data_IF_849456358506
#
_entry.id   IF_849456358506
#
_cell.length_a   1.000
_cell.length_b   1.000
_cell.length_c   1.000
_cell.angle_alpha   90.00
_cell.angle_beta   90.00
_cell.angle_gamma   90.00
#
_symmetry.space_group_name_H-M   'P 1'
#
loop_
_entity.id
_entity.type
_entity.pdbx_description
1 polymer ?
#
# COMPACT_ATOMS: atom_id res chain seq x y z
N UNK A 1 -43.92 17.35 3.67
CA UNK A 1 -43.35 16.06 3.56
C UNK A 1 -42.02 16.03 2.41
N UNK A 2 -40.62 15.65 2.61
CA UNK A 2 -39.98 15.32 1.75
C UNK A 2 -39.59 14.07 2.01
N UNK A 3 -40.37 13.47 0.20
CA UNK A 3 -39.64 12.43 -0.18
C UNK A 3 -37.93 12.29 0.05
N UNK A 4 -37.49 11.16 0.34
CA UNK A 4 -36.37 10.87 0.09
C UNK A 4 -36.03 10.42 -1.40
N UNK A 5 -34.98 11.55 -1.95
CA UNK A 5 -34.38 10.86 -3.23
C UNK A 5 -34.06 9.41 -3.28
N UNK A 6 -34.66 8.70 -4.16
CA UNK A 6 -33.96 7.32 -4.50
C UNK A 6 -32.79 7.39 -5.12
N UNK A 7 -32.04 6.80 -4.34
CA UNK A 7 -30.66 6.66 -4.78
C UNK A 7 -30.17 6.26 -5.96
N UNK A 8 -29.47 7.32 -6.61
CA UNK A 8 -29.13 7.19 -7.98
C UNK A 8 -27.90 6.12 -8.31
N UNK A 9 -28.34 5.37 -9.68
CA UNK A 9 -26.93 4.15 -10.01
C UNK A 9 -25.78 4.83 -9.96
N UNK A 10 -24.59 4.14 -9.10
CA UNK A 10 -23.49 4.95 -9.05
C UNK A 10 -23.03 4.06 -10.40
N UNK A 11 -21.80 4.45 -11.33
CA UNK A 11 -20.90 3.30 -12.12
C UNK A 11 -20.57 2.38 -11.68
N UNK A 12 -20.27 1.47 -12.22
CA UNK A 12 -19.34 0.04 -12.06
C UNK A 12 -18.10 0.52 -12.41
N UNK A 13 -17.82 0.44 -10.69
CA UNK A 13 -16.70 0.51 -10.51
C UNK A 13 -16.37 -0.71 -9.32
N UNK A 14 -15.48 -0.86 -9.72
CA UNK A 14 -14.18 -2.33 -8.93
C UNK A 14 -13.49 -2.04 -8.04
N UNK A 15 -14.67 -1.79 -6.89
CA UNK A 15 -13.07 -1.41 -5.64
C UNK A 15 -12.27 -2.30 -5.13
N UNK A 16 -10.86 -2.03 -5.26
CA UNK A 16 -10.20 -3.04 -5.27
C UNK A 16 -10.02 -2.81 -3.24
N UNK A 17 -10.94 -3.51 -2.97
CA UNK A 17 -11.35 -3.68 -1.34
C UNK A 17 -11.75 -5.16 -0.39
N UNK A 18 -10.42 -5.82 -0.19
CA UNK A 18 -10.96 -6.61 0.43
C UNK A 18 -12.00 -6.59 1.73
N UNK A 19 -13.25 -7.15 1.86
CA UNK A 19 -14.24 -6.77 2.44
C UNK A 19 -13.76 -8.00 3.44
N UNK A 20 -14.07 -7.34 4.66
CA UNK A 20 -13.82 -8.20 6.20
C UNK A 20 -14.60 -10.03 5.45
N UNK A 21 -14.06 -11.08 5.76
CA UNK A 21 -14.53 -12.15 5.77
C UNK A 21 -15.03 -12.18 7.51
N UNK A 22 -16.46 -11.95 7.58
CA UNK A 22 -16.80 -12.31 9.25
C UNK A 22 -16.87 -13.70 9.54
N UNK A 23 -15.63 -14.47 9.95
CA UNK A 23 -15.57 -15.80 10.92
C UNK A 23 -16.30 -15.72 12.04
N UNK A 24 -17.01 -16.13 11.95
CA UNK A 24 -18.08 -16.57 13.48
C UNK A 24 -16.91 -16.34 14.65
N UNK A 25 -16.86 -15.56 15.48
CA UNK A 25 -15.88 -16.23 16.98
C UNK A 25 -16.79 -17.14 17.37
N UNK A 26 -16.29 -17.81 18.45
CA UNK A 26 -17.03 -18.97 19.22
C UNK A 26 -17.62 -18.36 20.30
N UNK A 27 -18.65 -18.80 21.24
CA UNK A 27 -19.61 -18.37 22.12
C UNK A 27 -18.15 -18.30 23.28
N UNK A 28 -17.75 -16.99 23.99
CA UNK A 28 -16.93 -17.01 24.75
C UNK A 28 -18.16 -17.02 26.49
N UNK A 29 -17.82 -18.23 26.82
CA UNK A 29 -18.45 -18.79 28.08
C UNK A 29 -18.22 -17.56 29.84
N UNK A 30 -18.49 -17.05 29.84
CA UNK A 30 -18.99 -16.27 31.01
C UNK A 30 -18.74 -16.89 32.26
N UNK A 31 -17.50 -17.57 32.85
CA UNK A 31 -17.46 -17.64 34.36
C UNK A 31 -17.33 -16.34 35.38
N UNK A 32 -18.06 -16.21 36.02
CA UNK A 32 -17.75 -15.22 36.79
C UNK A 32 -17.29 -15.81 38.52
N UNK A 33 -16.06 -14.95 38.15
CA UNK A 33 -15.51 -15.05 39.95
C UNK A 33 -15.15 -13.48 40.56
N UNK A 34 -15.42 -13.60 41.43
CA UNK A 34 -15.68 -12.18 42.40
C UNK A 34 -14.35 -11.57 42.95
N UNK A 35 -14.56 -10.17 42.75
CA UNK A 35 -13.19 -9.27 43.78
C UNK A 35 -12.37 -9.56 44.60
N UNK A 36 -11.55 -10.03 44.56
CA UNK A 36 -10.73 -9.91 45.76
C UNK A 36 -10.19 -8.55 45.92
N UNK A 37 -9.83 -8.14 47.07
CA UNK A 37 -9.41 -6.64 47.25
C UNK A 37 -7.52 -6.64 47.53
N UNK A 38 -7.68 -5.18 47.59
CA UNK A 38 -6.10 -5.12 47.23
C UNK A 38 -5.09 -4.62 48.33
N UNK A 39 -4.71 -5.93 48.49
CA UNK A 39 -3.19 -5.66 49.60
C UNK A 39 -1.86 -4.47 49.69
N UNK A 40 -2.30 -3.68 50.49
CA UNK A 40 -0.99 -2.48 51.13
C UNK A 40 0.10 -3.13 51.21
N UNK A 41 0.69 -2.44 50.10
CA UNK A 41 2.83 -3.00 50.53
C UNK A 41 2.98 -1.81 51.32
N UNK A 42 3.46 -1.99 52.71
CA UNK A 42 4.29 -1.40 53.57
C UNK A 42 5.35 -1.04 53.19
N UNK A 43 5.51 0.40 53.01
CA UNK A 43 7.26 1.06 53.38
C UNK A 43 7.57 0.56 54.59
N UNK A 44 9.12 0.60 54.26
CA UNK A 44 10.38 0.24 55.89
C UNK A 44 10.93 1.28 55.28
N UNK A 45 10.88 2.20 55.94
CA UNK A 45 11.83 3.57 56.24
C UNK A 45 12.76 2.59 56.85
N UNK A 46 14.92 2.94 56.30
CA UNK A 46 15.43 3.06 57.37
C UNK A 46 16.39 4.31 56.75
N UNK A 47 17.54 4.90 58.19
CA UNK A 47 17.56 6.47 57.79
C UNK A 47 18.38 7.07 57.47
N UNK A 48 18.56 7.78 57.30
CA UNK A 48 19.75 9.42 56.97
C UNK A 48 20.78 8.61 58.04
N UNK A 49 22.19 8.76 57.08
CA UNK A 49 23.17 9.19 58.07
C UNK A 49 24.78 9.26 56.89
N UNK A 50 25.09 10.59 57.29
CA UNK A 50 26.14 11.35 56.66
C UNK A 50 27.36 10.66 55.82
N UNK A 51 27.32 11.22 55.16
CA UNK A 51 28.77 11.64 53.81
C UNK A 51 29.71 12.28 54.61
N UNK A 52 30.81 11.72 55.13
CA UNK A 52 32.53 12.28 54.88
C UNK A 52 33.36 11.49 54.64
N UNK A 53 34.19 12.03 53.42
CA UNK A 53 35.01 11.19 52.93
C UNK A 53 36.93 10.83 53.53
N UNK A 54 37.65 10.15 53.91
CA UNK A 54 38.72 9.59 54.06
C UNK A 54 38.92 8.16 54.45
N UNK A 55 39.98 7.61 53.33
CA UNK A 55 40.95 6.61 53.83
C UNK A 55 40.69 4.99 53.64
N UNK A 56 41.96 4.85 52.39
CA UNK A 56 42.09 3.80 52.11
C UNK A 56 42.21 2.38 52.14
N UNK A 57 42.40 1.94 51.39
CA UNK A 57 43.45 0.82 51.37
C UNK A 57 42.89 -0.69 51.94
N UNK A 58 42.80 -1.67 51.31
CA UNK A 58 42.93 -3.16 51.57
C UNK A 58 43.50 -4.04 50.26
N UNK A 59 44.72 -4.12 49.76
CA UNK A 59 44.91 -4.84 48.90
C UNK A 59 44.45 -6.36 49.12
N UNK A 60 43.80 -7.12 48.30
CA UNK A 60 43.86 -8.65 47.55
C UNK A 60 44.57 -8.79 46.02
N UNK A 61 46.24 -9.33 46.36
CA UNK A 61 46.90 -9.23 45.29
C UNK A 61 47.00 -10.72 44.35
N UNK A 62 46.08 -10.85 42.78
CA UNK A 62 46.08 -11.63 42.40
C UNK A 62 47.44 -12.41 42.05
N UNK A 63 47.29 -13.50 42.65
CA UNK A 63 47.88 -14.76 42.16
C UNK A 63 47.91 -15.19 40.46
N UNK A 64 48.72 -14.28 39.81
CA UNK A 64 48.58 -14.60 38.13
C UNK A 64 49.56 -15.76 38.15
N UNK A 65 49.25 -17.33 37.36
CA UNK A 65 49.65 -18.34 36.66
C UNK A 65 49.86 -17.95 35.76
N UNK A 66 51.18 -18.51 34.78
CA UNK A 66 51.10 -18.38 33.01
C UNK A 66 50.84 -19.71 33.21
N UNK A 67 49.44 -20.03 32.68
CA UNK A 67 49.47 -21.68 31.70
C UNK A 67 49.36 -20.89 30.33
N UNK A 68 50.54 -21.55 29.22
CA UNK A 68 50.66 -20.90 28.48
C UNK A 68 49.23 -21.63 27.68
N UNK A 69 48.51 -21.08 27.09
CA UNK A 69 47.41 -21.17 25.90
C UNK A 69 48.44 -22.34 24.85
N UNK A 70 47.96 -23.40 24.77
CA UNK A 70 48.39 -23.70 23.26
C UNK A 70 47.51 -22.95 22.50
N UNK A 71 47.76 -22.90 21.19
CA UNK A 71 47.01 -22.79 20.25
C UNK A 71 45.43 -23.32 20.21
N UNK A 72 44.32 -22.87 20.55
CA UNK A 72 43.24 -23.38 20.06
C UNK A 72 43.23 -23.99 18.53
N UNK A 73 42.96 -24.96 18.38
CA UNK A 73 43.12 -25.78 16.90
C UNK A 73 41.96 -24.71 16.33
N UNK A 74 42.53 -23.53 15.07
CA UNK A 74 41.81 -22.61 14.22
C UNK A 74 40.47 -23.58 13.85
N UNK A 75 39.83 -22.82 14.55
CA UNK A 75 38.41 -23.48 13.85
C UNK A 75 37.93 -23.63 12.53
N UNK A 76 37.82 -24.35 11.88
CA UNK A 76 37.54 -24.75 10.59
C UNK A 76 36.89 -23.16 9.88
N UNK A 77 37.35 -22.72 8.63
CA UNK A 77 37.23 -21.67 8.16
C UNK A 77 35.62 -21.67 7.74
N UNK A 78 34.69 -20.95 7.70
CA UNK A 78 33.33 -21.09 7.43
C UNK A 78 33.14 -21.37 5.57
N UNK A 79 32.68 -22.46 5.60
CA UNK A 79 32.35 -23.01 4.36
C UNK A 79 31.10 -22.34 3.42
N UNK A 80 31.49 -21.48 3.30
CA UNK A 80 30.73 -20.46 2.15
C UNK A 80 30.03 -21.28 0.83
N UNK A 81 30.66 -21.93 0.17
CA UNK A 81 30.40 -22.35 -1.12
C UNK A 81 29.27 -23.53 -0.70
N UNK A 82 29.06 -24.43 0.94
CA UNK A 82 28.35 -24.98 1.13
C UNK A 82 26.69 -24.67 2.01
N UNK A 83 27.30 -22.98 1.64
CA UNK A 83 25.66 -21.83 2.25
C UNK A 83 25.84 -21.12 1.14
N UNK A 84 26.19 -21.43 -0.10
CA UNK A 84 25.67 -20.53 -1.47
C UNK A 84 24.86 -21.98 -2.12
N UNK A 85 25.34 -23.01 -1.73
CA UNK A 85 24.42 -24.21 -2.03
C UNK A 85 22.89 -24.47 -1.37
N UNK A 86 23.27 -24.20 -0.25
CA UNK A 86 21.94 -24.22 0.93
C UNK A 86 20.69 -23.52 0.36
N UNK A 87 21.27 -22.34 -0.35
CA UNK A 87 20.47 -20.53 -0.40
C UNK A 87 19.52 -21.51 -2.24
N UNK A 88 20.34 -22.17 -2.61
CA UNK A 88 19.59 -22.73 -3.84
C UNK A 88 18.60 -23.12 -4.01
N UNK A 89 18.77 -24.27 -2.83
CA UNK A 89 17.55 -24.96 -2.12
C UNK A 89 16.66 -24.61 -1.29
N UNK A 90 17.42 -23.44 -0.65
CA UNK A 90 16.15 -22.79 0.56
C UNK A 90 15.14 -21.74 -0.06
N UNK A 91 16.38 -20.71 -1.09
CA UNK A 91 15.29 -19.69 -1.25
C UNK A 91 14.26 -20.15 -2.58
N UNK A 92 13.93 -20.62 -3.29
CA UNK A 92 12.82 -21.03 -4.23
C UNK A 92 11.66 -21.33 -3.38
N UNK A 93 11.61 -22.22 -1.85
CA UNK A 93 10.85 -22.78 -1.22
C UNK A 93 10.50 -21.46 -0.38
N UNK A 94 10.55 -20.42 -0.49
CA UNK A 94 10.94 -18.78 0.32
C UNK A 94 8.93 -18.59 1.08
N UNK A 95 8.46 -18.97 -0.58
CA UNK A 95 6.47 -18.74 -0.25
C UNK A 95 5.89 -19.90 -0.85
N UNK A 96 6.35 -21.43 -0.49
CA UNK A 96 5.57 -22.45 -0.55
C UNK A 96 5.57 -23.23 0.29
N UNK A 97 4.97 -24.44 0.67
CA UNK A 97 4.94 -24.87 1.99
C UNK A 97 5.71 -25.28 2.71
N UNK A 98 6.84 -25.26 2.19
CA UNK A 98 7.83 -25.99 2.82
C UNK A 98 8.61 -24.92 3.34
N UNK A 99 8.91 -23.68 3.04
CA UNK A 99 9.33 -22.37 3.69
C UNK A 99 10.65 -22.50 4.08
N UNK A 100 10.70 -21.44 4.38
CA UNK A 100 12.27 -21.16 4.93
C UNK A 100 13.05 -22.14 5.82
N UNK A 101 14.08 -22.69 6.02
CA UNK A 101 14.85 -23.81 6.80
C UNK A 101 15.46 -22.87 8.30
N UNK A 102 15.05 -22.71 8.85
CA UNK A 102 15.48 -21.56 10.03
C UNK A 102 16.84 -21.94 10.87
N UNK A 103 17.19 -23.30 10.40
CA UNK A 103 19.00 -23.58 11.12
C UNK A 103 19.78 -23.35 10.59
N UNK A 104 19.83 -22.71 9.02
CA UNK A 104 20.97 -22.16 9.21
C UNK A 104 21.12 -21.07 9.25
N UNK A 105 20.24 -19.67 10.13
CA UNK A 105 19.96 -18.65 10.28
C UNK A 105 20.24 -18.48 12.19
N UNK A 106 20.89 -17.38 12.11
CA UNK A 106 21.24 -16.84 13.73
C UNK A 106 20.07 -16.16 14.87
N UNK A 107 19.75 -16.66 15.87
CA UNK A 107 18.71 -16.32 16.05
C UNK A 107 18.28 -15.21 15.92
N UNK A 108 19.08 -14.20 16.34
CA UNK A 108 19.07 -12.53 15.58
C UNK A 108 19.59 -12.46 14.39
N UNK A 109 18.53 -12.48 13.33
CA UNK A 109 18.97 -11.65 12.04
C UNK A 109 18.50 -10.56 11.49
N UNK A 110 19.13 -10.01 11.48
CA UNK A 110 19.06 -8.33 10.76
C UNK A 110 18.65 -8.58 9.43
N UNK A 111 17.04 -8.42 8.89
CA UNK A 111 16.29 -8.37 8.22
C UNK A 111 16.22 -7.21 7.20
N UNK A 112 16.52 -6.72 6.44
CA UNK A 112 15.90 -5.44 5.78
C UNK A 112 15.42 -5.61 4.34
N UNK A 113 14.89 -4.93 3.99
CA UNK A 113 14.26 -4.85 2.76
C UNK A 113 13.04 -3.60 2.44
N UNK A 114 12.95 -3.35 1.12
CA UNK A 114 12.36 -2.10 0.82
C UNK A 114 11.10 -1.55 1.20
N UNK A 115 10.26 -2.52 1.76
CA UNK A 115 8.94 -2.33 2.47
C UNK A 115 9.24 -2.59 3.97
N UNK A 116 9.82 -2.89 4.51
CA UNK A 116 10.04 -3.36 5.84
C UNK A 116 11.30 -3.14 6.42
N UNK A 117 11.62 -2.57 7.65
CA UNK A 117 12.47 -2.22 8.42
C UNK A 117 12.39 -2.78 10.17
N UNK A 118 12.51 -4.11 9.96
CA UNK A 118 12.31 -4.63 11.20
C UNK A 118 13.38 -5.65 12.04
N UNK A 119 13.77 -5.75 12.62
CA UNK A 119 14.86 -6.29 13.53
C UNK A 119 14.48 -8.12 13.78
N UNK A 120 13.54 -8.51 13.65
CA UNK A 120 12.83 -10.19 14.09
C UNK A 120 12.87 -11.03 13.02
N UNK A 121 13.17 -12.10 12.96
CA UNK A 121 12.84 -13.69 12.07
C UNK A 121 11.38 -13.13 12.06
N UNK A 122 10.29 -13.44 13.37
CA UNK A 122 9.49 -13.22 13.32
C UNK A 122 8.16 -12.53 12.46
N UNK A 123 9.07 -11.58 12.32
CA UNK A 123 8.18 -10.43 11.89
C UNK A 123 8.42 -10.55 9.95
N UNK A 124 9.37 -11.19 9.60
CA UNK A 124 9.90 -11.63 8.01
C UNK A 124 8.92 -12.28 7.29
N UNK A 125 8.60 -13.48 8.73
CA UNK A 125 8.36 -15.02 8.42
C UNK A 125 6.26 -14.36 8.49
N UNK A 126 6.06 -13.16 9.35
CA UNK A 126 4.76 -13.01 9.04
C UNK A 126 4.54 -11.86 7.87
N UNK A 127 5.29 -11.11 7.55
CA UNK A 127 4.89 -10.65 6.41
C UNK A 127 4.88 -11.32 4.70
N UNK A 128 5.88 -12.07 5.18
CA UNK A 128 5.62 -13.33 3.88
C UNK A 128 4.18 -14.14 4.35
N UNK A 129 3.65 -14.39 5.02
CA UNK A 129 2.50 -15.37 5.07
C UNK A 129 1.30 -14.51 5.04
N UNK A 130 1.20 -12.74 5.08
CA UNK A 130 0.55 -11.84 5.06
C UNK A 130 0.54 -11.71 3.04
N UNK A 131 1.61 -11.80 2.71
CA UNK A 131 2.17 -11.70 1.19
C UNK A 131 1.32 -13.30 0.29
N UNK A 132 1.24 -13.90 0.93
CA UNK A 132 0.61 -15.26 0.36
C UNK A 132 -0.94 -15.20 0.57
N UNK A 133 -1.32 -14.56 1.53
CA UNK A 133 -2.82 -14.53 1.30
C UNK A 133 -3.56 -13.42 0.19
N UNK A 134 -2.61 -12.55 0.11
CA UNK A 134 -3.26 -11.40 -0.73
C UNK A 134 -2.66 -11.86 -2.62
N UNK A 135 -1.44 -12.27 -2.24
CA UNK A 135 -0.62 -12.56 -3.77
C UNK A 135 -0.32 -14.31 -3.45
N UNK A 136 -0.31 -14.82 -4.97
CA UNK A 136 0.61 -16.36 -5.32
C UNK A 136 1.75 -15.57 -5.35
N UNK A 137 3.10 -15.11 -4.47
CA UNK A 137 4.08 -15.12 -4.89
C UNK A 137 4.74 -16.15 -5.52
N UNK A 138 5.84 -16.25 -6.49
CA UNK A 138 6.37 -16.84 -7.19
C UNK A 138 7.62 -16.53 -7.40
N UNK A 139 9.09 -16.90 -6.94
CA UNK A 139 10.49 -16.46 -6.39
C UNK A 139 11.49 -17.16 -6.88
N UNK A 140 12.19 -17.04 -8.09
CA UNK A 140 12.98 -17.55 -9.17
C UNK A 140 14.66 -16.63 -8.70
N UNK A 141 15.02 -17.78 -7.90
CA UNK A 141 16.70 -17.72 -8.02
C UNK A 141 17.67 -17.97 -8.83
N UNK A 142 18.47 -16.84 -9.64
CA UNK A 142 18.71 -16.95 -10.46
C UNK A 142 20.27 -17.19 -10.79
N UNK A 143 21.40 -16.27 -9.57
CA UNK A 143 22.22 -17.27 -9.10
C UNK A 143 22.40 -16.62 -7.61
N UNK A 144 23.05 -17.40 -7.24
CA UNK A 144 23.53 -17.07 -5.47
C UNK A 144 25.47 -17.13 -5.60
N UNK A 145 26.02 -16.25 -4.96
CA UNK A 145 27.65 -16.07 -4.97
C UNK A 145 28.31 -15.37 -4.07
N UNK A 146 29.11 -16.00 -3.46
CA UNK A 146 30.64 -14.93 -2.77
C UNK A 146 30.41 -13.68 -3.23
N UNK A 147 30.02 -12.67 -2.38
CA UNK A 147 30.85 -11.40 -2.68
C UNK A 147 31.39 -10.70 -2.11
N UNK A 148 31.93 -10.92 -0.31
CA UNK A 148 32.58 -10.76 0.41
C UNK A 148 33.28 -12.06 1.25
N UNK A 149 34.23 -11.89 2.16
CA UNK A 149 34.75 -12.86 3.20
C UNK A 149 33.75 -13.70 3.83
N UNK A 150 32.62 -13.19 4.32
CA UNK A 150 31.33 -13.55 4.81
C UNK A 150 30.18 -13.00 4.25
N UNK A 151 29.98 -12.72 3.02
CA UNK A 151 29.11 -12.42 2.11
C UNK A 151 28.68 -13.05 0.77
N UNK A 152 27.34 -13.46 1.21
CA UNK A 152 26.71 -14.03 -0.36
C UNK A 152 25.95 -12.95 -0.83
N UNK A 153 26.03 -12.89 -2.38
CA UNK A 153 24.38 -12.09 -2.81
C UNK A 153 23.78 -13.04 -3.87
N UNK A 154 23.11 -12.82 -3.72
CA UNK A 154 22.05 -13.51 -4.70
C UNK A 154 21.29 -12.31 -5.84
N UNK A 155 20.47 -13.44 -6.95
CA UNK A 155 20.08 -12.31 -7.93
C UNK A 155 18.46 -13.02 -8.15
N UNK A 156 17.22 -12.69 -8.40
CA UNK A 156 16.12 -12.45 -7.95
C UNK A 156 15.34 -12.60 -9.07
N UNK A 157 13.85 -12.98 -9.29
CA UNK A 157 12.98 -12.21 -9.68
C UNK A 157 11.52 -12.88 -8.95
N UNK A 158 11.04 -11.67 -8.92
CA UNK A 158 10.17 -11.91 -7.88
C UNK A 158 8.38 -11.63 -8.26
N UNK A 159 7.58 -12.64 -8.51
CA UNK A 159 6.23 -12.54 -9.38
C UNK A 159 5.05 -12.31 -8.22
N UNK A 160 4.51 -11.48 -7.78
CA UNK A 160 3.35 -11.33 -7.36
C UNK A 160 1.99 -11.25 -7.82
N UNK A 161 1.17 -12.01 -7.83
CA UNK A 161 -0.46 -12.85 -8.73
C UNK A 161 -0.94 -12.24 -7.77
N UNK A 162 -1.63 -11.10 -7.54
CA UNK A 162 -2.71 -10.84 -7.08
C UNK A 162 -4.05 -11.86 -6.95
N UNK A 163 -5.01 -12.58 -5.58
CA UNK A 163 -5.21 -13.76 -6.17
C UNK A 163 -6.52 -13.24 -5.66
N UNK A 164 -7.06 -12.30 -4.96
CA UNK A 164 -8.26 -12.00 -4.84
C UNK A 164 -9.69 -11.16 -6.03
N UNK A 165 -8.59 -10.89 -7.07
CA UNK A 165 -9.23 -10.58 -8.18
C UNK A 165 -9.40 -11.55 -9.17
N UNK A 166 -10.55 -11.47 -10.08
CA UNK A 166 -10.77 -12.62 -10.80
C UNK A 166 -10.12 -12.83 -11.78
N UNK A 167 -9.23 -11.62 -12.46
CA UNK A 167 -7.83 -11.27 -13.80
C UNK A 167 -6.54 -11.83 -12.97
N UNK A 168 -6.10 -11.95 -12.06
CA UNK A 168 -5.23 -11.90 -11.06
C UNK A 168 -4.24 -11.06 -11.67
N UNK A 169 -4.14 -9.87 -11.64
CA UNK A 169 -2.61 -8.95 -12.10
C UNK A 169 -1.38 -9.54 -11.43
N UNK A 170 -0.76 -9.45 -12.12
CA UNK A 170 0.85 -9.89 -12.41
C UNK A 170 1.70 -8.79 -12.00
N UNK A 171 2.66 -8.83 -11.04
CA UNK A 171 3.51 -7.30 -10.52
C UNK A 171 4.62 -8.28 -10.52
N UNK A 172 5.82 -7.92 -11.74
CA UNK A 172 7.23 -8.91 -11.80
C UNK A 172 8.11 -7.30 -11.51
N UNK A 173 9.08 -7.86 -10.45
CA UNK A 173 10.47 -7.52 -10.14
C UNK A 173 11.71 -8.15 -10.05
N UNK A 174 12.54 -7.50 -10.07
CA UNK A 174 14.12 -8.08 -9.94
C UNK A 174 15.01 -7.50 -8.91
N UNK A 175 15.72 -8.35 -8.32
CA UNK A 175 16.42 -7.49 -7.16
C UNK A 175 17.65 -8.63 -7.05
N UNK A 176 18.79 -7.93 -6.19
CA UNK A 176 19.37 -8.68 -5.33
C UNK A 176 19.22 -8.62 -3.65
N UNK A 177 19.63 -9.99 -3.22
CA UNK A 177 20.04 -9.71 -1.80
C UNK A 177 21.23 -10.51 -0.97
N UNK A 178 21.34 -9.72 -0.81
CA UNK A 178 23.10 -9.38 0.57
C UNK A 178 22.99 -10.47 2.15
N UNK A 179 23.34 -11.60 1.86
CA UNK A 179 23.19 -12.43 3.19
C UNK A 179 24.37 -12.18 3.81
N UNK A 180 24.28 -11.46 4.99
CA UNK A 180 25.79 -11.71 6.00
C UNK A 180 25.69 -13.00 6.93
N UNK A 181 27.18 -13.52 6.50
CA UNK A 181 27.65 -14.34 7.21
C UNK A 181 27.67 -14.04 8.83
N UNK A 182 27.97 -14.94 9.65
CA UNK A 182 28.30 -14.73 11.28
C UNK A 182 29.78 -15.45 11.24
N UNK A 183 31.22 -15.21 11.53
CA UNK A 183 32.22 -15.72 11.24
C UNK A 183 32.62 -16.67 12.60
N UNK A 184 31.60 -16.78 13.49
CA UNK A 184 31.98 -17.53 14.69
C UNK A 184 31.21 -18.53 14.66
N UNK A 185 29.64 -18.48 14.07
CA UNK A 185 28.59 -19.66 14.00
C UNK A 185 28.50 -20.32 12.79
N UNK A 186 28.91 -19.89 11.60
CA UNK A 186 28.81 -20.38 10.43
C UNK A 186 27.06 -19.98 9.68
N UNK A 187 26.77 -19.46 10.29
CA UNK A 187 25.04 -19.06 10.10
C UNK A 187 24.61 -17.59 9.51
N UNK A 188 23.82 -17.44 8.93
CA UNK A 188 23.46 -16.30 8.12
C UNK A 188 22.97 -15.36 9.35
N UNK A 189 23.22 -13.81 9.63
CA UNK A 189 23.20 -13.21 10.28
C UNK A 189 22.32 -11.61 10.08
N UNK A 190 23.09 -11.77 8.59
CA UNK A 190 21.53 -10.42 7.88
C UNK A 190 21.29 -10.96 6.73
N UNK A 191 20.04 -10.49 6.47
CA UNK A 191 19.51 -10.27 4.59
C UNK A 191 18.57 -8.44 4.26
N UNK A 192 19.78 -8.79 3.11
CA UNK A 192 19.17 -7.19 2.77
C UNK A 192 18.69 -7.10 1.47
N UNK A 193 17.56 -7.02 0.99
CA UNK A 193 17.01 -7.10 -0.24
C UNK A 193 17.37 -5.67 -1.05
N UNK A 194 17.49 -5.29 -1.97
CA UNK A 194 17.46 -4.71 -3.01
C UNK A 194 16.80 -5.03 -4.24
N UNK A 195 15.48 -3.65 -4.67
CA UNK A 195 14.80 -4.40 -5.80
C UNK A 195 15.61 -3.09 -7.20
N UNK A 196 15.40 -3.34 -7.78
CA UNK A 196 16.17 -2.66 -9.14
C UNK A 196 15.03 -1.92 -9.64
N UNK A 197 13.65 -1.91 -9.45
CA UNK A 197 12.44 -0.85 -10.20
C UNK A 197 12.54 0.12 -9.14
N UNK A 198 12.89 0.51 -7.81
CA UNK A 198 12.68 1.13 -6.88
C UNK A 198 14.25 1.76 -6.88
N UNK A 199 14.19 3.08 -7.42
CA UNK A 199 15.68 3.98 -7.69
C UNK A 199 16.19 5.01 -6.22
N UNK A 200 14.84 4.62 -5.34
CA UNK A 200 15.33 5.01 -3.42
C UNK A 200 14.63 3.86 -2.78
N UNK A 201 15.84 3.02 -2.50
CA UNK A 201 15.37 1.76 -1.62
C UNK A 201 14.70 2.29 -0.04
N UNK A 202 14.54 3.21 0.00
CA UNK A 202 13.99 3.71 1.43
C UNK A 202 12.19 3.78 0.95
N UNK A 203 11.50 3.08 1.47
CA UNK A 203 10.19 2.98 2.17
C UNK A 203 8.86 2.25 1.56
N UNK A 204 8.71 1.28 2.04
CA UNK A 204 7.37 0.94 1.63
C UNK A 204 6.54 0.34 2.50
N UNK A 205 6.15 0.89 3.51
CA UNK A 205 5.69 0.52 4.44
C UNK A 205 4.19 -0.22 4.69
N UNK A 206 3.84 -1.61 4.84
CA UNK A 206 2.96 -1.96 4.64
C UNK A 206 1.79 -1.54 4.75
N UNK A 207 1.21 -0.20 5.84
CA UNK A 207 0.39 0.19 5.52
C UNK A 207 0.23 1.39 4.32
N UNK A 208 1.82 1.72 4.03
CA UNK A 208 2.07 2.95 3.03
C UNK A 208 1.30 1.75 1.59
N UNK A 209 1.83 0.68 1.58
CA UNK A 209 1.09 -0.22 0.41
C UNK A 209 -0.55 -0.60 0.32
N UNK A 210 -0.91 -0.70 1.78
CA UNK A 210 -2.18 -0.54 1.94
C UNK A 210 -3.18 0.35 1.54
N UNK A 211 -2.57 1.40 1.76
CA UNK A 211 -3.27 3.02 1.69
C UNK A 211 -3.32 3.16 -0.06
N UNK A 212 -2.24 2.62 -0.54
CA UNK A 212 -2.39 2.90 -1.89
C UNK A 212 -3.65 1.56 -2.53
N UNK A 213 -3.21 0.46 -2.03
CA UNK A 213 -4.70 -0.99 -2.95
C UNK A 213 -5.51 -0.08 -2.50
N UNK A 214 -6.13 0.78 -1.36
CA UNK A 214 -7.49 1.57 -1.14
C UNK A 214 -7.67 2.71 -1.48
N UNK A 215 -6.61 2.98 -2.44
CA UNK A 215 -7.07 4.40 -3.64
C UNK A 215 -6.70 3.40 -5.29
N UNK A 216 -6.26 2.85 -5.04
CA UNK A 216 -6.22 2.24 -6.80
C UNK A 216 -7.85 1.52 -6.81
N UNK A 217 -8.66 1.96 -8.64
CA UNK A 217 -9.84 1.52 -8.91
C UNK A 217 -9.59 1.23 -10.34
N UNK A 218 -9.96 0.73 -10.27
CA UNK A 218 -10.34 0.34 -11.92
C UNK A 218 -11.82 0.38 -12.90
N UNK A 219 -11.75 1.06 -13.76
CA UNK A 219 -12.96 2.08 -14.69
C UNK A 219 -12.72 1.06 -15.60
N UNK A 220 -14.08 -0.08 -16.04
CA UNK A 220 -14.47 -0.30 -17.27
C UNK A 220 -14.30 0.59 -18.22
N UNK A 221 -14.60 0.74 -20.04
CA UNK A 221 -14.41 1.76 -20.78
C UNK A 221 -16.20 2.24 -20.38
N UNK A 222 -15.86 3.38 -20.42
CA UNK A 222 -17.47 4.17 -20.19
C UNK A 222 -17.50 5.50 -21.43
N UNK A 223 -19.08 5.78 -21.12
CA UNK A 223 -19.22 6.94 -22.17
C UNK A 223 -19.53 8.23 -21.22
N UNK A 224 -19.23 9.13 -21.54
CA UNK A 224 -19.28 10.63 -20.50
C UNK A 224 -19.94 11.12 -21.77
N UNK A 225 -21.01 12.19 -21.38
CA UNK A 225 -21.28 13.71 -21.79
C UNK A 225 -20.73 14.83 -21.22
N UNK A 226 -19.99 15.53 -22.07
CA UNK A 226 -19.27 16.40 -21.62
C UNK A 226 -19.42 18.27 -22.38
N UNK A 227 -18.63 19.20 -21.32
CA UNK A 227 -18.74 20.46 -21.80
C UNK A 227 -17.27 21.22 -20.91
N UNK A 228 -16.94 22.54 -21.37
CA UNK A 228 -16.21 23.37 -21.44
C UNK A 228 -16.62 23.51 -19.55
N UNK A 229 -15.49 23.29 -18.81
CA UNK A 229 -15.52 24.05 -17.24
C UNK A 229 -14.62 24.81 -17.35
N UNK A 230 -14.72 25.83 -16.28
CA UNK A 230 -13.95 27.18 -15.82
C UNK A 230 -12.33 26.70 -15.18
N UNK A 231 -12.99 25.46 -13.53
CA UNK A 231 -11.85 24.94 -12.81
C UNK A 231 -12.43 23.70 -12.26
N UNK A 232 -11.57 23.51 -11.86
CA UNK A 232 -11.66 21.92 -11.12
C UNK A 232 -12.88 21.67 -9.88
N UNK A 233 -13.03 23.03 -8.97
CA UNK A 233 -14.51 23.02 -8.40
C UNK A 233 -15.30 23.94 -8.80
N UNK A 234 -15.45 24.14 -10.15
CA UNK A 234 -16.35 24.77 -11.03
C UNK A 234 -17.50 24.02 -11.32
N UNK A 235 -18.70 25.05 -11.39
CA UNK A 235 -20.07 24.29 -11.81
C UNK A 235 -20.07 24.53 -13.42
N UNK A 236 -19.52 25.37 -13.65
CA UNK A 236 -19.84 25.98 -15.20
C UNK A 236 -19.65 24.83 -16.28
N UNK A 237 -21.25 25.01 -17.03
CA UNK A 237 -21.10 23.95 -17.84
C UNK A 237 -22.13 22.51 -16.91
N UNK A 238 -21.60 22.27 -15.76
CA UNK A 238 -23.04 21.33 -14.84
C UNK A 238 -24.40 21.41 -15.73
N UNK A 239 -25.10 22.47 -15.75
CA UNK A 239 -26.73 22.45 -16.20
C UNK A 239 -27.03 22.25 -17.85
N UNK A 240 -25.89 22.42 -18.58
CA UNK A 240 -25.26 22.07 -20.01
C UNK A 240 -25.67 20.72 -20.06
N UNK A 241 -24.64 19.72 -19.34
CA UNK A 241 -24.53 18.35 -19.82
C UNK A 241 -25.67 17.94 -18.85
N UNK A 242 -26.33 18.31 -17.79
CA UNK A 242 -27.25 17.97 -17.23
C UNK A 242 -28.63 18.06 -18.04
N UNK A 243 -28.66 19.26 -18.50
CA UNK A 243 -30.09 19.61 -19.62
C UNK A 243 -30.08 18.36 -20.82
N UNK A 244 -28.47 17.99 -21.23
CA UNK A 244 -28.26 16.95 -22.17
C UNK A 244 -29.20 15.49 -21.49
N UNK A 245 -29.02 15.13 -20.39
CA UNK A 245 -29.57 14.15 -19.99
C UNK A 245 -31.55 13.80 -19.80
N UNK A 246 -31.57 15.14 -19.45
CA UNK A 246 -32.92 15.60 -19.06
C UNK A 246 -33.99 16.29 -20.31
N UNK A 247 -33.24 15.78 -21.48
CA UNK A 247 -34.25 15.58 -22.48
C UNK A 247 -33.64 17.17 -23.59
N UNK A 248 -32.88 17.68 -23.41
CA UNK A 248 -32.38 18.85 -24.37
C UNK A 248 -31.04 18.33 -25.43
N UNK A 249 -31.25 17.48 -25.91
CA UNK A 249 -31.05 16.42 -26.85
C UNK A 249 -31.87 16.21 -28.40
N UNK A 250 -31.22 15.54 -29.43
CA UNK A 250 -32.14 15.76 -30.76
C UNK A 250 -33.74 14.83 -30.36
N UNK A 251 -33.92 13.70 -29.70
CA UNK A 251 -34.53 12.93 -29.31
C UNK A 251 -35.66 13.20 -28.08
N UNK A 252 -35.41 14.09 -27.42
CA UNK A 252 -35.77 14.33 -26.56
C UNK A 252 -36.03 13.47 -24.95
N UNK A 253 -35.08 12.65 -25.51
CA UNK A 253 -35.06 11.31 -24.73
C UNK A 253 -34.46 11.87 -23.13
N UNK A 254 -35.04 11.32 -22.14
CA UNK A 254 -34.72 11.25 -20.58
C UNK A 254 -33.83 10.31 -20.43
N UNK A 255 -32.68 10.67 -20.02
CA UNK A 255 -31.51 9.70 -19.45
C UNK A 255 -31.06 10.00 -18.35
N UNK A 256 -30.91 8.23 -17.67
CA UNK A 256 -31.15 8.51 -16.38
C UNK A 256 -29.77 9.30 -15.67
N UNK A 257 -30.02 9.59 -14.95
CA UNK A 257 -28.46 10.59 -13.66
C UNK A 257 -27.88 9.41 -13.25
N UNK A 258 -26.38 9.75 -13.17
CA UNK A 258 -25.42 8.37 -12.92
C UNK A 258 -24.46 9.11 -11.91
N UNK A 259 -23.95 9.00 -10.91
CA UNK A 259 -22.68 9.25 -9.88
C UNK A 259 -21.67 8.44 -10.04
N UNK A 260 -20.39 9.28 -10.06
CA UNK A 260 -20.30 10.55 -10.09
C UNK A 260 -20.67 11.76 -10.61
N UNK A 261 -20.30 13.25 -10.76
CA UNK A 261 -20.10 13.95 -11.92
C UNK A 261 -18.96 14.15 -11.73
N UNK A 262 -17.82 13.92 -12.40
CA UNK A 262 -16.68 14.38 -12.69
C UNK A 262 -16.37 16.04 -13.23
N UNK A 263 -15.09 16.49 -13.32
CA UNK A 263 -14.27 17.63 -13.63
C UNK A 263 -13.04 17.06 -13.45
N UNK A 264 -12.47 17.34 -15.23
CA UNK A 264 -11.20 16.83 -15.58
C UNK A 264 -10.89 18.13 -15.94
N UNK A 265 -9.31 18.03 -15.30
CA UNK A 265 -7.92 18.72 -15.80
C UNK A 265 -7.22 18.11 -16.70
N UNK A 266 -7.18 18.45 -17.88
CA UNK A 266 -6.61 17.81 -18.84
C UNK A 266 -4.75 17.83 -18.70
N UNK A 267 -4.33 19.38 -18.13
CA UNK A 267 -3.43 19.44 -17.69
C UNK A 267 -2.88 20.13 -16.20
N UNK A 268 -1.31 20.28 -16.12
CA UNK A 268 -1.25 20.99 -14.89
C UNK A 268 -1.52 22.34 -14.49
N UNK A 269 -1.73 22.94 -15.81
CA UNK A 269 -1.84 24.20 -15.54
C UNK A 269 -3.42 25.07 -15.48
N UNK A 270 -4.08 23.37 -15.35
CA UNK A 270 -5.53 23.36 -15.80
C UNK A 270 -6.07 24.35 -17.04
N UNK A 271 -5.38 24.79 -17.81
CA UNK A 271 -5.83 25.50 -19.08
C UNK A 271 -7.09 25.10 -19.87
N UNK A 272 -6.85 23.45 -19.40
CA UNK A 272 -7.91 23.06 -20.32
C UNK A 272 -8.78 22.28 -19.06
N UNK A 273 -10.28 22.42 -18.89
CA UNK A 273 -11.01 21.76 -17.89
C UNK A 273 -12.21 21.45 -18.18
N UNK A 274 -12.77 20.29 -18.14
CA UNK A 274 -14.14 19.75 -18.81
C UNK A 274 -15.10 19.31 -17.13
N UNK A 275 -16.47 19.20 -17.52
CA UNK A 275 -17.38 19.04 -16.22
C UNK A 275 -17.67 17.84 -17.14
N UNK A 276 -18.20 16.49 -16.72
CA UNK A 276 -18.32 15.26 -17.21
C UNK A 276 -19.58 14.59 -16.71
N UNK A 277 -20.74 14.06 -17.23
CA UNK A 277 -21.60 13.36 -16.69
C UNK A 277 -21.43 11.88 -17.50
N UNK A 278 -21.49 10.99 -16.54
CA UNK A 278 -21.55 9.21 -17.11
C UNK A 278 -22.66 8.96 -17.52
N UNK A 279 -22.41 8.39 -18.75
CA UNK A 279 -24.14 7.87 -19.00
C UNK A 279 -24.24 6.23 -19.08
N UNK A 280 -25.21 5.90 -18.41
CA UNK A 280 -25.65 4.49 -18.23
C UNK A 280 -25.22 3.25 -18.85
N UNK A 281 -24.60 2.43 -18.55
CA UNK A 281 -23.87 1.18 -19.47
C UNK A 281 -24.75 0.56 -20.27
N UNK A 282 -25.99 0.42 -20.17
CA UNK A 282 -26.61 -0.50 -21.18
C UNK A 282 -26.94 0.50 -22.48
N UNK A 283 -26.26 1.63 -22.57
CA UNK A 283 -26.26 2.55 -23.96
C UNK A 283 -24.88 2.37 -24.58
N UNK A 284 -25.11 2.38 -26.11
CA UNK A 284 -24.05 1.88 -26.63
C UNK A 284 -23.59 4.07 -27.44
N UNK A 285 -22.46 4.05 -27.73
CA UNK A 285 -22.52 5.28 -28.53
C UNK A 285 -23.39 5.60 -29.22
N UNK A 286 -23.61 4.62 -30.49
CA UNK A 286 -24.60 4.80 -32.01
C UNK A 286 -25.84 4.65 -31.12
N UNK A 287 -26.41 4.86 -30.15
CA UNK A 287 -27.65 4.90 -29.36
C UNK A 287 -28.33 6.18 -29.01
N UNK A 288 -26.90 7.08 -28.74
CA UNK A 288 -26.51 8.19 -27.75
C UNK A 288 -27.77 9.45 -28.81
N UNK A 289 -28.88 10.56 -28.26
CA UNK A 289 -28.98 11.22 -29.11
C UNK A 289 -28.39 12.11 -28.98
N UNK A 290 -27.83 12.92 -30.34
CA UNK A 290 -26.97 14.51 -30.23
C UNK A 290 -27.53 15.36 -29.95
N UNK A 291 -26.03 15.82 -29.17
CA UNK A 291 -26.28 17.48 -28.44
C UNK A 291 -27.15 18.30 -28.99
N UNK A 292 -27.85 19.30 -28.60
CA UNK A 292 -28.81 20.53 -29.27
C UNK A 292 -27.69 21.60 -29.08
N UNK A 293 -26.77 21.96 -27.97
CA UNK A 293 -26.06 22.60 -27.31
C UNK A 293 -24.93 22.60 -27.86
N UNK A 294 -24.77 23.76 -29.18
CA UNK A 294 -23.03 23.67 -29.75
C UNK A 294 -21.88 23.65 -28.41
N UNK A 295 -20.91 22.97 -28.13
CA UNK A 295 -20.28 22.76 -26.91
C UNK A 295 -20.32 21.75 -26.12
N UNK A 296 -21.40 21.03 -26.31
CA UNK A 296 -21.43 19.64 -25.68
C UNK A 296 -21.54 18.58 -26.78
N UNK A 297 -20.24 17.39 -25.81
CA UNK A 297 -20.08 16.44 -27.28
C UNK A 297 -20.18 15.26 -26.20
N UNK A 298 -20.11 14.33 -26.73
CA UNK A 298 -20.11 12.88 -26.09
C UNK A 298 -18.88 12.45 -26.16
N UNK A 299 -17.86 11.68 -25.17
CA UNK A 299 -16.99 10.90 -25.37
C UNK A 299 -17.03 9.72 -24.94
N UNK A 300 -16.06 8.39 -25.20
CA UNK A 300 -15.48 7.24 -24.74
C UNK A 300 -14.49 7.65 -24.13
N UNK A 301 -14.76 7.06 -23.13
CA UNK A 301 -13.38 6.92 -21.77
C UNK A 301 -12.68 5.52 -21.81
N UNK A 302 -12.11 4.82 -22.20
CA UNK A 302 -11.12 3.51 -22.19
C UNK A 302 -10.93 3.08 -21.18
N UNK A 303 -11.21 3.61 -20.52
CA UNK A 303 -11.43 3.13 -18.59
C UNK A 303 -9.68 2.99 -18.61
N UNK A 304 -9.26 2.07 -17.52
CA UNK A 304 -7.86 1.90 -16.77
C UNK A 304 -7.81 2.02 -15.37
N UNK A 305 -6.70 2.17 -14.95
CA UNK A 305 -6.58 2.51 -13.81
C UNK A 305 -6.56 3.47 -13.22
N UNK A 306 -6.93 3.97 -12.37
CA UNK A 306 -6.91 5.56 -11.12
C UNK A 306 -6.47 5.17 -9.84
N UNK A 307 -5.72 6.30 -9.61
CA UNK A 307 -5.29 5.92 -7.99
C UNK A 307 -6.48 7.11 -7.49
N UNK A 308 -7.20 6.75 -6.12
CA UNK A 308 -8.18 8.03 -5.80
C UNK A 308 -8.14 8.33 -4.57
N UNK A 309 -8.20 9.49 -4.34
CA UNK A 309 -7.68 10.00 -2.66
C UNK A 309 -9.45 10.94 -2.54
N UNK A 310 -10.17 9.67 -0.87
CA UNK A 310 -11.18 10.68 -1.00
C UNK A 310 -11.59 11.79 0.50
N UNK A 311 -12.30 12.61 0.28
CA UNK A 311 -12.40 13.73 1.33
C UNK A 311 -13.52 14.16 1.53
N UNK A 312 -13.88 14.72 2.76
CA UNK A 312 -15.00 14.93 2.97
C UNK A 312 -15.29 16.43 2.88
N UNK A 313 -16.36 17.24 2.76
CA UNK A 313 -16.28 18.47 2.98
C UNK A 313 -17.13 19.55 1.30
N UNK A 314 -16.78 20.76 1.59
CA UNK A 314 -16.96 21.35 0.33
C UNK A 314 -15.90 21.35 -0.48
N UNK A 315 -15.98 21.08 -1.88
CA UNK A 315 -14.72 20.89 -2.88
C UNK A 315 -14.11 22.34 -3.36
N UNK A 316 -14.19 23.06 -1.97
CA UNK A 316 -13.46 24.47 -3.03
C UNK A 316 -11.53 24.32 -3.49
N UNK A 317 -11.52 25.15 -4.34
CA UNK A 317 -10.43 24.79 -5.70
C UNK A 317 -9.35 24.33 -4.73
N UNK A 318 -8.59 25.19 -3.42
CA UNK A 318 -7.46 25.14 -2.91
C UNK A 318 -7.59 23.93 -2.09
N UNK A 319 -8.33 23.84 -1.42
CA UNK A 319 -8.85 21.84 -0.93
C UNK A 319 -9.08 20.88 -1.80
N UNK A 320 -9.17 20.53 -3.19
CA UNK A 320 -9.13 20.03 -4.35
C UNK A 320 -7.43 20.08 -4.74
N UNK A 321 -7.25 21.09 -4.80
CA UNK A 321 -5.56 21.02 -5.10
C UNK A 321 -4.84 20.44 -4.23
N UNK A 322 -4.98 20.87 -2.87
CA UNK A 322 -4.24 20.19 -1.98
C UNK A 322 -3.88 18.52 -1.80
N UNK A 323 -5.52 18.31 -1.94
CA UNK A 323 -5.45 16.75 -1.87
C UNK A 323 -5.32 16.61 -3.30
N UNK A 324 -5.46 17.10 -4.61
CA UNK A 324 -4.23 16.02 -5.47
C UNK A 324 -3.02 16.38 -5.65
N UNK A 325 -2.27 17.22 -5.12
CA UNK A 325 -0.74 17.53 -4.88
C UNK A 325 -0.24 16.16 -3.41
N UNK A 326 -1.06 16.18 -2.80
CA UNK A 326 -0.61 15.00 -1.82
C UNK A 326 -1.04 13.40 -2.20
N UNK A 327 -1.67 12.75 -3.36
CA UNK A 327 -2.24 11.92 -3.80
C UNK A 327 -1.22 11.69 -5.08
N UNK A 328 -0.47 12.63 -5.87
CA UNK A 328 0.24 12.91 -6.65
C UNK A 328 1.86 12.55 -6.33
N UNK A 329 1.94 12.82 -4.94
CA UNK A 329 3.74 12.99 -4.74
C UNK A 329 3.69 11.56 -3.46
N UNK A 330 2.58 11.22 -3.40
CA UNK A 330 2.66 9.75 -2.66
C UNK A 330 2.86 8.77 -3.26
N UNK A 331 1.94 9.01 -4.95
CA UNK A 331 1.99 8.23 -6.07
C UNK A 331 3.71 7.83 -6.71
N UNK A 332 4.16 9.47 -6.53
CA UNK A 332 5.57 9.60 -7.41
C UNK A 332 6.74 8.70 -6.12
N UNK A 333 6.16 9.32 -4.81
CA UNK A 333 7.09 8.57 -3.91
C UNK A 333 7.12 7.00 -3.96
N UNK A 334 6.06 6.48 -4.15
CA UNK A 334 5.78 5.16 -4.05
C UNK A 334 5.89 4.65 -5.89
N UNK A 335 7.29 5.28 -6.54
CA UNK A 335 7.36 5.11 -7.42
C UNK A 335 5.88 4.27 -9.00
N UNK A 336 5.00 4.54 -8.30
CA UNK A 336 3.76 4.68 -9.22
C UNK A 336 3.96 5.92 -10.37
N UNK A 337 4.08 5.88 -11.75
CA UNK A 337 3.54 6.84 -12.97
C UNK A 337 2.26 7.52 -12.65
N UNK A 338 1.75 8.68 -12.21
CA UNK A 338 0.63 9.51 -12.41
C UNK A 338 0.27 10.19 -13.66
N UNK A 339 -0.29 10.63 -14.78
CA UNK A 339 -0.53 10.80 -15.42
C UNK A 339 -1.12 12.44 -15.39
N UNK A 340 -0.79 13.19 -16.44
CA UNK A 340 -0.93 14.20 -16.95
C UNK A 340 -2.36 14.84 -16.49
N UNK A 341 -2.49 15.86 -15.28
CA UNK A 341 -3.49 16.44 -14.93
C UNK A 341 -4.87 15.39 -13.85
N UNK A 342 -5.58 15.76 -13.92
CA UNK A 342 -6.53 14.77 -12.68
C UNK A 342 -8.15 15.12 -12.78
N UNK A 343 -8.78 14.09 -11.77
CA UNK A 343 -10.61 14.61 -11.92
C UNK A 343 -10.47 14.39 -10.56
N UNK A 344 -12.42 15.32 -10.55
CA UNK A 344 -12.93 15.53 -9.00
C UNK A 344 -14.05 14.99 -9.26
N UNK A 345 -14.15 13.85 -8.34
CA UNK A 345 -15.21 12.99 -8.75
C UNK A 345 -16.35 13.55 -7.68
N UNK A 346 -17.43 14.08 -7.82
CA UNK A 346 -18.44 14.45 -6.31
C UNK A 346 -20.09 13.62 -7.00
N UNK A 347 -20.26 13.35 -5.84
CA UNK A 347 -21.15 11.98 -5.65
C UNK A 347 -22.90 12.61 -5.51
N UNK A 348 -22.43 13.94 -4.69
CA UNK A 348 -23.38 14.42 -3.91
C UNK A 348 -24.09 15.55 -4.49
N UNK A 349 -25.33 15.82 -4.23
CA UNK A 349 -25.72 17.43 -4.47
C UNK A 349 -25.28 18.45 -3.48
N UNK A 350 -24.48 19.20 -3.50
CA UNK A 350 -23.96 20.44 -2.49
C UNK A 350 -25.65 21.09 -2.22
N UNK A 351 -26.34 21.54 -2.69
CA UNK A 351 -27.37 22.20 -2.22
C UNK A 351 -28.09 21.46 -0.90
N UNK A 352 -28.34 20.18 -0.84
CA UNK A 352 -29.28 19.38 -0.43
C UNK A 352 -28.25 18.10 0.46
N UNK A 353 -27.10 18.57 0.63
CA UNK A 353 -26.35 17.36 1.39
C UNK A 353 -25.88 18.39 2.28
N UNK A 354 -25.45 17.73 3.53
CA UNK A 354 -24.90 18.56 4.82
C UNK A 354 -23.66 18.54 4.47
N UNK A 355 -22.13 19.68 4.53
CA UNK A 355 -21.14 19.86 4.33
C UNK A 355 -20.17 18.32 4.78
N UNK A 356 -20.30 17.71 5.91
CA UNK A 356 -19.50 16.78 6.86
C UNK A 356 -20.13 15.39 5.82
N UNK A 357 -21.11 15.25 5.55
CA UNK A 357 -21.58 14.30 4.55
C UNK A 357 -21.04 14.52 2.92
N UNK A 358 -20.62 15.56 2.37
CA UNK A 358 -20.07 15.41 1.12
C UNK A 358 -18.79 14.56 0.61
N UNK A 359 -18.80 13.24 -0.14
CA UNK A 359 -18.21 12.70 -0.57
C UNK A 359 -17.63 13.34 -1.44
N UNK A 360 -16.39 13.75 -1.78
CA UNK A 360 -15.45 13.60 -2.95
C UNK A 360 -14.33 13.29 -3.18
N UNK A 361 -13.82 12.45 -4.24
CA UNK A 361 -12.85 11.99 -4.85
C UNK A 361 -11.58 12.73 -5.73
N UNK A 362 -10.75 13.14 -5.40
CA UNK A 362 -9.63 13.42 -5.99
C UNK A 362 -8.90 12.26 -6.74
N UNK A 363 -9.00 11.55 -8.51
CA UNK A 363 -8.63 11.27 -9.55
C UNK A 363 -7.32 11.14 -10.04
N UNK A 364 -6.32 10.60 -10.26
CA UNK A 364 -4.89 10.59 -10.94
C UNK A 364 -5.16 8.90 -11.81
N UNK A 365 -5.09 8.92 -12.94
CA UNK A 365 -5.00 7.90 -14.05
C UNK A 365 -3.40 7.56 -13.87
N UNK A 366 -3.31 5.91 -13.71
CA UNK A 366 -1.69 5.50 -14.07
C UNK A 366 -1.13 5.31 -15.30
N UNK A 367 -0.32 5.99 -15.58
CA UNK A 367 0.18 5.40 -16.92
C UNK A 367 1.21 3.86 -16.31
N UNK A 368 1.01 3.04 -17.42
CA UNK A 368 1.66 2.20 -17.98
C UNK A 368 1.47 0.59 -16.37
N UNK A 369 0.69 0.78 -15.76
CA UNK A 369 -0.35 0.34 -14.90
C UNK A 369 -1.51 -0.83 -15.12
N UNK A 370 -0.79 -1.68 -15.88
CA UNK A 370 -1.66 -2.80 -16.46
C UNK A 370 -1.64 -3.79 -15.32
N UNK A 371 -3.02 -4.19 -14.79
CA UNK A 371 -3.13 -5.58 -14.05
C UNK A 371 -3.77 -6.68 -15.33
N UNK A 372 -3.09 -6.82 -15.95
CA UNK A 372 -2.87 -7.70 -16.89
C UNK A 372 -3.02 -9.48 -16.38
#
# INVERSE_FOLDING_TARGET
MRSPAAPQPEMAISHLSAGPTHLPLPPLSLSSRRPCTPRTIRTRTLPDTNLNPADKKLKWVLRVSPVGQAPSPAKPPVDVDRLVEFLYDDLPHLFDDQGIDRTAYDERVKFRDPITKHDTIAWYLFNIAFLKIIFSPQFYLHWAKQTGPYEITTRWTMVMKFMPLPWKPELIFTGTSVMGINPDTGKFCSHVDYWDSIQKNDYFSSEGLWDVFKQVRKYEPFIVVETDGEKLSGSKGFNDVAGYIFGKNSSQEKIPMTTPVFTQAFDNKRSKVSIQIVLPLDKNMSNLPDPNLEGISLRKVEGGIAAALKFSGKPVEDVVLKKERKLRSSLERDGLKPKIGCLLARYNDPGRTWSLMLRNEVLIWLEDFKLD
#
